data_IF_795403147542
#
_entry.id   IF_795403147542
#
_cell.length_a   1.000
_cell.length_b   1.000
_cell.length_c   1.000
_cell.angle_alpha   90.00
_cell.angle_beta   90.00
_cell.angle_gamma   90.00
#
_symmetry.space_group_name_H-M   'P 1'
#
loop_
_entity.id
_entity.type
_entity.pdbx_description
1 polymer ?
#
# COMPACT_ATOMS: atom_id res chain seq x y z
N UNK A 1 -16.61 -8.18 8.28
CA UNK A 1 -16.97 -8.05 9.81
C UNK A 1 -18.63 -7.01 9.44
N UNK A 2 -18.98 -6.52 8.68
CA UNK A 2 -20.10 -6.02 7.85
C UNK A 2 -21.39 -7.05 7.94
N UNK A 3 -20.20 -8.42 7.18
CA UNK A 3 -21.90 -9.57 7.27
C UNK A 3 -22.02 -10.22 8.81
N UNK A 4 -21.46 -10.20 9.08
CA UNK A 4 -21.41 -10.97 10.83
C UNK A 4 -22.76 -9.78 11.44
N UNK A 5 -22.19 -8.64 11.63
CA UNK A 5 -22.92 -7.64 12.22
C UNK A 5 -24.67 -7.54 11.26
N UNK A 6 -24.40 -8.14 10.07
CA UNK A 6 -25.68 -7.93 9.38
C UNK A 6 -26.83 -9.01 9.68
N UNK A 7 -26.05 -10.23 10.21
CA UNK A 7 -26.63 -11.14 10.32
C UNK A 7 -27.09 -11.66 11.67
N UNK A 8 -26.29 -10.58 12.90
CA UNK A 8 -26.90 -10.25 14.11
C UNK A 8 -28.60 -9.01 13.92
N UNK A 9 -28.26 -8.02 13.31
CA UNK A 9 -29.69 -6.98 13.02
C UNK A 9 -30.82 -7.75 13.07
N UNK A 10 -30.16 -8.66 11.32
CA UNK A 10 -31.34 -9.43 11.37
C UNK A 10 -32.12 -10.55 11.83
N UNK A 11 -31.51 -11.17 12.54
CA UNK A 11 -32.57 -12.28 13.53
C UNK A 11 -32.46 -11.46 14.61
N UNK A 12 -32.20 -10.17 14.91
CA UNK A 12 -32.83 -9.73 15.84
C UNK A 12 -34.40 -9.14 15.54
N UNK A 13 -34.55 -9.03 14.40
CA UNK A 13 -35.67 -8.08 13.80
C UNK A 13 -35.57 -6.97 14.08
N UNK A 14 -34.00 -5.90 14.08
CA UNK A 14 -33.62 -4.90 13.64
C UNK A 14 -33.69 -4.02 12.79
N UNK A 15 -33.20 -4.58 11.62
CA UNK A 15 -32.76 -4.28 9.91
C UNK A 15 -31.77 -4.95 9.66
N UNK A 16 -31.05 -4.25 8.68
CA UNK A 16 -29.73 -4.68 7.91
C UNK A 16 -29.55 -3.73 7.78
N UNK A 17 -28.14 -4.22 8.68
CA UNK A 17 -26.71 -3.18 9.19
C UNK A 17 -26.26 -3.17 7.48
N UNK A 18 -26.31 -4.24 6.58
CA UNK A 18 -25.46 -3.85 5.35
C UNK A 18 -26.29 -2.18 4.28
N UNK A 19 -27.53 -2.12 4.45
CA UNK A 19 -28.38 -1.05 4.12
C UNK A 19 -28.20 0.33 4.84
N UNK A 20 -27.43 0.25 5.85
CA UNK A 20 -28.02 1.61 6.96
C UNK A 20 -26.19 2.37 6.06
N UNK A 21 -26.83 3.66 6.38
CA UNK A 21 -25.63 4.90 5.71
C UNK A 21 -24.58 4.48 6.93
N UNK A 22 -23.42 5.42 6.92
CA UNK A 22 -22.10 5.63 7.54
C UNK A 22 -22.46 6.10 9.14
N UNK A 23 -23.82 6.79 9.21
CA UNK A 23 -23.95 7.71 10.32
C UNK A 23 -24.98 7.19 10.96
N UNK A 24 -25.98 6.30 10.39
CA UNK A 24 -27.05 5.03 10.79
C UNK A 24 -26.34 4.33 11.62
N UNK A 25 -24.83 3.46 11.33
CA UNK A 25 -24.00 2.35 11.70
C UNK A 25 -23.10 2.80 12.88
N UNK A 26 -22.71 3.98 12.86
CA UNK A 26 -22.11 4.28 13.97
C UNK A 26 -22.74 4.71 15.11
N UNK A 27 -23.72 5.03 14.59
CA UNK A 27 -25.07 5.69 15.87
C UNK A 27 -25.61 4.30 16.93
N UNK A 28 -25.69 3.52 16.01
CA UNK A 28 -26.38 1.78 16.54
C UNK A 28 -25.03 1.69 17.21
N UNK A 29 -23.97 1.43 16.57
CA UNK A 29 -22.59 1.01 17.14
C UNK A 29 -22.00 1.56 18.49
N UNK A 30 -22.50 2.71 18.62
CA UNK A 30 -21.91 3.46 19.47
C UNK A 30 -23.02 3.07 20.77
N UNK A 31 -24.59 3.02 20.23
CA UNK A 31 -25.46 2.93 20.92
C UNK A 31 -24.84 1.45 22.12
N UNK A 32 -24.58 0.23 21.16
CA UNK A 32 -24.47 -1.47 21.54
C UNK A 32 -23.27 -0.87 22.31
N UNK A 33 -22.13 -0.07 22.09
CA UNK A 33 -20.76 -0.09 22.85
C UNK A 33 -20.58 0.34 23.93
N UNK A 34 -21.86 1.17 24.17
CA UNK A 34 -22.35 1.89 25.55
C UNK A 34 -22.79 1.43 26.31
N UNK A 35 -23.58 0.04 25.89
CA UNK A 35 -24.88 -0.55 26.38
C UNK A 35 -23.96 -1.67 27.18
N UNK A 36 -25.04 -2.43 27.97
CA UNK A 36 -23.81 -3.24 28.63
C UNK A 36 -25.01 -5.12 28.56
N UNK A 37 -26.02 -4.99 27.48
CA UNK A 37 -26.67 -6.05 27.21
C UNK A 37 -25.92 -6.31 26.01
N UNK A 38 -25.69 -8.13 26.26
CA UNK A 38 -24.87 -9.19 24.60
C UNK A 38 -26.18 -8.96 23.71
N UNK A 39 -25.51 -9.09 22.79
CA UNK A 39 -26.11 -9.00 21.61
C UNK A 39 -25.72 -10.40 20.97
N UNK A 40 -24.47 -10.85 20.56
CA UNK A 40 -24.68 -12.42 20.15
C UNK A 40 -25.39 -13.62 20.65
N UNK A 41 -26.22 -13.68 19.64
CA UNK A 41 -27.71 -14.36 20.10
C UNK A 41 -27.05 -16.12 19.53
N UNK A 42 -26.86 -17.39 20.63
CA UNK A 42 -26.30 -18.26 20.43
C UNK A 42 -26.65 -19.34 19.57
N UNK A 43 -28.32 -18.94 19.18
CA UNK A 43 -28.64 -19.55 18.33
C UNK A 43 -29.09 -18.98 16.65
N UNK A 44 -28.16 -17.72 16.81
CA UNK A 44 -27.56 -16.92 15.36
C UNK A 44 -27.25 -17.85 14.25
N UNK A 45 -28.19 -18.01 12.92
CA UNK A 45 -27.30 -18.93 11.81
C UNK A 45 -26.09 -18.05 11.49
N UNK A 46 -25.38 -19.09 10.95
CA UNK A 46 -23.68 -18.70 10.88
C UNK A 46 -23.68 -19.56 9.72
N UNK A 47 -23.13 -18.74 8.03
CA UNK A 47 -22.24 -19.02 6.97
C UNK A 47 -20.87 -19.50 7.91
N UNK A 48 -20.24 -20.18 6.90
CA UNK A 48 -19.22 -20.77 7.38
C UNK A 48 -17.51 -19.13 7.46
N UNK A 49 -17.94 -18.33 5.97
CA UNK A 49 -17.54 -17.16 6.65
C UNK A 49 -17.71 -16.09 7.90
N UNK A 50 -19.04 -16.26 7.99
CA UNK A 50 -19.19 -15.75 9.27
C UNK A 50 -19.05 -16.35 10.84
N UNK A 51 -19.02 -17.84 10.55
CA UNK A 51 -18.59 -19.02 11.94
C UNK A 51 -16.71 -18.56 11.46
N UNK A 52 -16.02 -18.61 10.74
CA UNK A 52 -14.73 -18.43 11.16
C UNK A 52 -14.56 -16.84 11.51
N UNK A 53 -14.96 -15.93 11.05
CA UNK A 53 -14.84 -14.87 12.06
C UNK A 53 -15.11 -14.81 13.42
N UNK A 54 -16.23 -15.17 13.73
CA UNK A 54 -16.42 -15.64 15.40
C UNK A 54 -15.33 -16.66 16.17
N UNK A 55 -15.13 -17.91 15.17
CA UNK A 55 -14.36 -18.43 15.51
C UNK A 55 -12.59 -18.01 15.83
N UNK A 56 -12.27 -17.39 15.27
CA UNK A 56 -10.91 -16.56 14.89
C UNK A 56 -11.36 -15.49 16.51
N UNK A 57 -12.06 -14.95 16.81
CA UNK A 57 -12.38 -14.15 17.49
C UNK A 57 -12.90 -14.79 18.94
N UNK A 58 -12.52 -15.95 19.10
CA UNK A 58 -12.93 -17.04 20.11
C UNK A 58 -11.46 -17.45 20.29
N UNK A 59 -10.71 -17.48 19.93
CA UNK A 59 -9.32 -18.22 19.80
C UNK A 59 -8.67 -17.10 20.70
N UNK A 60 -8.89 -15.07 19.85
CA UNK A 60 -8.52 -14.78 20.56
C UNK A 60 -8.08 -14.59 22.13
N UNK A 61 -9.94 -14.74 22.00
CA UNK A 61 -10.09 -14.91 23.79
C UNK A 61 -9.48 -15.64 24.53
N UNK A 62 -9.47 -17.12 23.71
CA UNK A 62 -8.85 -18.12 24.98
C UNK A 62 -7.57 -17.64 25.16
N UNK A 63 -6.60 -17.81 24.25
CA UNK A 63 -5.19 -17.46 24.26
C UNK A 63 -4.52 -15.95 25.37
N UNK A 64 -3.44 -16.34 25.48
CA UNK A 64 -3.21 -15.21 26.40
C UNK A 64 -2.55 -14.09 25.62
N UNK A 65 -2.79 -13.18 26.24
CA UNK A 65 -3.01 -11.41 25.57
C UNK A 65 -1.60 -10.76 25.07
N UNK A 66 -0.40 -11.67 25.40
CA UNK A 66 0.82 -11.39 24.74
C UNK A 66 1.13 -12.23 23.63
N UNK A 67 0.34 -13.18 23.37
CA UNK A 67 0.54 -13.71 21.65
C UNK A 67 -0.12 -12.88 20.84
N UNK A 68 -0.21 -12.18 20.90
CA UNK A 68 -1.24 -11.16 19.54
C UNK A 68 -0.64 -9.68 19.62
N UNK A 69 -0.17 -9.44 18.22
CA UNK A 69 0.06 -7.59 17.95
C UNK A 69 -1.47 -7.32 17.81
N UNK A 70 -1.81 -6.05 16.77
CA UNK A 70 -3.18 -5.56 16.49
C UNK A 70 -3.80 -6.49 15.43
N UNK A 71 -5.43 -6.26 15.70
CA UNK A 71 -6.17 -6.55 14.62
C UNK A 71 -6.33 -5.30 13.95
N UNK A 72 -6.20 -6.24 12.37
CA UNK A 72 -5.91 -5.09 11.21
C UNK A 72 -6.82 -5.28 10.62
N UNK A 73 -7.38 -4.41 10.24
CA UNK A 73 -8.97 -4.49 9.08
C UNK A 73 -8.64 -3.71 8.03
N UNK A 74 -8.35 -5.26 7.41
CA UNK A 74 -8.01 -5.10 5.29
C UNK A 74 -9.23 -3.89 4.38
N UNK A 75 -9.01 -3.79 3.42
CA UNK A 75 -9.80 -2.45 3.07
C UNK A 75 -10.91 -1.42 4.01
N UNK A 76 -10.63 -0.80 4.91
CA UNK A 76 -10.86 0.00 5.61
C UNK A 76 -11.39 1.17 4.76
N UNK A 77 -12.83 1.84 5.08
CA UNK A 77 -12.90 2.52 4.12
C UNK A 77 -14.11 3.74 5.26
N UNK A 78 -14.45 3.30 6.97
CA UNK A 78 -15.10 4.18 7.10
C UNK A 78 -14.55 4.00 8.83
N UNK A 79 -15.54 4.98 9.57
CA UNK A 79 -15.20 4.91 11.43
C UNK A 79 -16.21 3.70 11.72
N UNK A 80 -17.43 3.06 10.83
CA UNK A 80 -18.37 2.02 11.24
C UNK A 80 -17.09 0.74 11.01
N UNK A 81 -16.11 0.72 10.16
CA UNK A 81 -15.52 -0.36 10.28
C UNK A 81 -14.60 -0.76 11.32
N UNK A 82 -14.10 -0.13 12.22
CA UNK A 82 -13.19 0.09 13.43
C UNK A 82 -13.77 -0.04 14.29
N UNK A 83 -15.22 0.42 14.56
CA UNK A 83 -16.35 0.22 15.37
C UNK A 83 -16.93 -0.77 15.80
N UNK A 84 -16.97 -2.08 14.56
CA UNK A 84 -17.77 -2.93 14.23
C UNK A 84 -16.91 -4.17 14.98
N UNK A 85 -15.23 -3.59 14.58
CA UNK A 85 -14.25 -4.93 15.65
C UNK A 85 -14.17 -4.57 16.59
N UNK A 86 -14.80 -3.53 16.88
CA UNK A 86 -14.56 -3.19 18.70
C UNK A 86 -15.93 -3.65 19.28
N UNK A 87 -16.27 -3.90 18.71
CA UNK A 87 -18.71 -4.29 19.00
C UNK A 87 -18.09 -5.71 18.62
N UNK A 88 -17.74 -6.78 17.90
CA UNK A 88 -17.27 -8.34 18.00
C UNK A 88 -16.11 -8.52 19.09
N UNK A 89 -15.64 -8.04 19.00
CA UNK A 89 -14.41 -8.44 19.84
C UNK A 89 -15.06 -8.15 21.86
N UNK A 90 -15.86 -7.42 21.53
CA UNK A 90 -16.28 -7.52 23.10
C UNK A 90 -17.45 -8.28 23.76
N UNK A 91 -18.11 -8.48 21.69
CA UNK A 91 -19.12 -10.08 22.03
C UNK A 91 -18.44 -11.09 22.13
N UNK A 92 -17.46 -11.25 21.52
CA UNK A 92 -17.00 -12.98 21.55
C UNK A 92 -15.65 -12.89 23.09
N UNK A 93 -16.26 -12.07 23.99
CA UNK A 93 -15.58 -11.93 25.26
C UNK A 93 -14.08 -12.02 25.35
N UNK A 94 -13.53 -11.29 24.35
CA UNK A 94 -12.30 -11.27 24.21
C UNK A 94 -11.83 -10.09 25.47
N UNK A 95 -11.20 -10.77 26.94
CA UNK A 95 -10.87 -10.12 28.26
C UNK A 95 -10.21 -8.97 28.10
N UNK A 96 -9.24 -8.86 27.51
CA UNK A 96 -8.28 -7.32 27.02
C UNK A 96 -8.02 -7.37 25.07
N UNK A 97 -8.95 -6.42 24.92
CA UNK A 97 -8.80 -6.55 23.07
C UNK A 97 -8.05 -5.63 22.50
N UNK A 98 -8.01 -6.34 21.18
CA UNK A 98 -6.60 -5.77 20.54
C UNK A 98 -6.54 -4.74 20.26
N UNK A 99 -5.62 -3.62 20.03
CA UNK A 99 -5.71 -2.68 19.32
C UNK A 99 -6.11 -3.01 17.49
N UNK A 100 -7.21 -1.82 17.64
CA UNK A 100 -8.11 -2.29 16.05
C UNK A 100 -6.97 -0.92 15.17
N UNK A 101 -7.01 -1.62 14.26
CA UNK A 101 -5.77 -0.55 13.06
C UNK A 101 -6.28 -1.09 11.57
N UNK A 102 -6.91 0.38 11.04
CA UNK A 102 -7.47 0.37 9.85
C UNK A 102 -6.32 0.26 8.76
N UNK A 103 -6.77 -0.75 7.58
CA UNK A 103 -5.62 -0.87 6.96
C UNK A 103 -6.54 -0.35 5.21
N UNK A 104 -5.76 1.64 4.92
CA UNK A 104 -6.34 2.06 3.85
C UNK A 104 -5.48 1.63 2.87
N UNK A 105 -6.28 1.14 1.48
CA UNK A 105 -5.68 0.71 0.69
C UNK A 105 -6.11 1.47 -0.72
N UNK A 106 -7.56 2.02 -1.32
CA UNK A 106 -7.68 2.84 -2.41
C UNK A 106 -7.27 4.36 -1.92
N UNK A 107 -6.91 4.77 -3.14
CA UNK A 107 -6.70 5.96 -3.24
C UNK A 107 -7.71 6.85 -2.20
N UNK A 108 -9.25 6.53 -3.13
CA UNK A 108 -10.31 7.17 -2.29
C UNK A 108 -10.00 6.78 -0.81
N UNK A 109 -9.98 6.30 -0.06
CA UNK A 109 -9.65 5.55 1.34
C UNK A 109 -8.58 6.43 2.08
N UNK A 110 -7.70 6.56 1.09
CA UNK A 110 -6.52 7.12 1.77
C UNK A 110 -6.96 8.66 1.73
N UNK A 111 -7.77 9.55 0.75
CA UNK A 111 -8.26 10.35 1.39
C UNK A 111 -8.71 10.71 1.99
N UNK A 112 -10.02 9.66 2.68
CA UNK A 112 -10.75 9.71 3.88
C UNK A 112 -10.41 9.71 5.16
N UNK A 113 -9.26 8.93 5.07
CA UNK A 113 -8.26 8.46 6.31
C UNK A 113 -8.04 9.60 7.47
N UNK A 114 -7.99 10.92 6.72
CA UNK A 114 -7.79 11.99 8.72
C UNK A 114 -9.43 12.20 8.83
N UNK A 115 -10.21 12.42 7.98
CA UNK A 115 -11.86 12.59 8.33
C UNK A 115 -12.34 11.36 9.18
N UNK A 116 -12.05 10.24 9.01
CA UNK A 116 -12.17 8.77 9.66
C UNK A 116 -11.87 8.88 10.83
N UNK A 117 -10.39 8.92 11.11
CA UNK A 117 -9.66 9.30 11.78
C UNK A 117 -10.31 10.44 13.04
N UNK A 118 -10.44 11.49 12.61
CA UNK A 118 -10.76 12.92 13.07
C UNK A 118 -12.39 11.73 13.81
N UNK A 119 -13.09 11.90 13.28
CA UNK A 119 -14.38 11.15 13.36
C UNK A 119 -14.54 10.25 14.50
N UNK A 120 -13.44 9.16 14.62
CA UNK A 120 -13.23 8.04 15.65
C UNK A 120 -12.92 8.78 17.08
N UNK A 121 -11.95 10.17 16.93
CA UNK A 121 -11.28 11.18 17.83
C UNK A 121 -12.36 12.06 18.71
N UNK A 122 -13.37 11.89 17.99
CA UNK A 122 -14.48 12.65 18.78
C UNK A 122 -15.24 12.12 19.64
N UNK A 123 -15.32 10.74 19.77
CA UNK A 123 -16.12 9.93 20.38
C UNK A 123 -15.49 9.73 21.27
N UNK A 124 -15.98 9.53 22.42
CA UNK A 124 -15.19 9.93 24.33
C UNK A 124 -14.94 7.97 24.12
N UNK A 125 -16.05 7.51 24.18
CA UNK A 125 -15.91 5.98 24.32
C UNK A 125 -14.97 5.91 23.19
N UNK A 126 -14.36 5.92 22.44
CA UNK A 126 -13.04 5.51 21.57
C UNK A 126 -12.09 5.92 22.17
N UNK A 127 -12.15 7.19 22.68
CA UNK A 127 -10.73 7.87 23.00
C UNK A 127 -10.49 7.29 24.54
N UNK A 128 -11.98 6.90 25.35
CA UNK A 128 -11.26 6.26 26.37
C UNK A 128 -10.83 4.48 26.49
N UNK A 129 -11.35 4.04 24.80
CA UNK A 129 -10.57 2.90 24.64
C UNK A 129 -9.48 2.47 24.09
N UNK A 130 -8.88 3.54 23.47
CA UNK A 130 -7.71 3.40 22.85
C UNK A 130 -6.42 4.18 24.00
N UNK A 131 -6.91 4.85 24.99
CA UNK A 131 -5.68 5.04 25.74
C UNK A 131 -4.69 6.18 25.24
N UNK A 132 -5.08 7.28 24.52
CA UNK A 132 -4.25 8.10 23.72
C UNK A 132 -3.14 7.41 22.81
N UNK A 133 -3.92 6.07 22.33
CA UNK A 133 -2.85 5.67 21.49
C UNK A 133 -3.38 4.96 20.10
N UNK A 134 -2.93 5.41 19.32
CA UNK A 134 -3.59 4.87 17.83
C UNK A 134 -2.89 4.52 16.59
N UNK A 135 -2.84 2.65 16.34
CA UNK A 135 -2.22 2.82 15.19
C UNK A 135 -2.42 2.87 13.72
N UNK A 136 -2.28 3.31 12.72
CA UNK A 136 -2.82 3.25 10.93
C UNK A 136 -2.23 2.61 9.70
N UNK A 137 -2.70 1.53 9.64
CA UNK A 137 -1.62 1.06 8.74
C UNK A 137 -1.98 0.80 7.06
N UNK A 138 -0.80 1.60 6.46
CA UNK A 138 -0.97 1.98 4.92
C UNK A 138 -0.42 1.48 3.55
N UNK A 139 -1.20 0.82 2.96
CA UNK A 139 -1.02 -0.33 2.17
C UNK A 139 -0.50 0.54 0.99
N UNK A 140 0.77 0.24 0.12
CA UNK A 140 1.69 1.03 -0.72
C UNK A 140 0.72 0.29 -2.56
N UNK A 141 1.67 -1.01 -2.18
CA UNK A 141 1.11 -1.81 -3.34
C UNK A 141 -0.09 -1.92 -3.49
N UNK A 142 -1.14 -2.04 -2.65
CA UNK A 142 -2.75 -1.86 -3.30
C UNK A 142 -2.92 -0.43 -3.10
N UNK A 143 -2.62 0.61 -3.18
CA UNK A 143 -2.86 1.80 -3.47
C UNK A 143 -2.21 1.74 -5.02
N UNK A 144 -1.37 1.22 -5.10
CA UNK A 144 -0.27 1.71 -6.94
C UNK A 144 -0.93 0.69 -7.49
N UNK A 145 -1.95 -0.26 -7.22
CA UNK A 145 -2.61 -0.91 -8.19
C UNK A 145 -3.87 -0.36 -8.43
N UNK A 146 -4.45 0.66 -7.57
CA UNK A 146 -5.51 1.12 -7.64
C UNK A 146 -5.56 2.12 -8.38
N UNK A 147 -4.36 3.02 -8.69
CA UNK A 147 -3.86 4.59 -8.78
C UNK A 147 -2.52 4.92 -9.68
N UNK A 148 -1.78 4.20 -9.65
CA UNK A 148 -0.48 4.08 -10.36
C UNK A 148 0.48 4.54 -9.35
N UNK A 149 1.34 4.05 -9.58
CA UNK A 149 2.86 4.22 -8.08
C UNK A 149 2.89 5.67 -7.33
N UNK A 150 3.03 6.51 -8.28
CA UNK A 150 3.22 7.80 -8.47
C UNK A 150 2.25 8.84 -7.60
N UNK A 151 0.94 8.72 -7.77
CA UNK A 151 -0.02 9.10 -7.24
C UNK A 151 0.04 8.41 -5.59
N UNK A 152 -0.65 7.00 -5.89
CA UNK A 152 -0.24 6.65 -4.86
C UNK A 152 0.84 6.98 -3.52
N UNK A 153 1.71 7.28 -3.88
CA UNK A 153 3.15 7.77 -2.76
C UNK A 153 2.85 9.03 -2.59
N UNK A 154 2.07 10.00 -3.35
CA UNK A 154 1.76 11.34 -3.22
C UNK A 154 0.41 11.00 -1.86
N UNK A 155 -0.50 10.48 -2.48
CA UNK A 155 -1.65 10.79 -1.81
C UNK A 155 -1.68 9.49 -0.29
N UNK A 156 -0.16 8.80 -0.07
CA UNK A 156 -0.10 8.50 1.31
C UNK A 156 1.01 9.50 1.86
N UNK A 157 1.78 10.48 1.33
CA UNK A 157 2.63 11.29 2.14
C UNK A 157 1.38 12.65 2.70
N UNK A 158 0.49 12.54 2.10
CA UNK A 158 -0.61 13.69 2.50
C UNK A 158 -1.64 12.66 3.33
N UNK A 159 -1.66 11.90 3.04
CA UNK A 159 -2.57 10.80 3.91
C UNK A 159 -1.67 10.60 5.53
N UNK A 160 -0.51 10.52 5.59
CA UNK A 160 0.17 10.54 6.74
C UNK A 160 0.10 11.58 7.22
N UNK A 161 0.31 12.95 6.93
CA UNK A 161 0.47 14.38 7.06
C UNK A 161 -0.48 14.72 7.95
N UNK A 162 -1.52 14.68 7.15
CA UNK A 162 -2.90 15.13 7.84
C UNK A 162 -3.33 14.24 8.64
N UNK A 163 -3.38 12.61 8.93
CA UNK A 163 -3.37 12.30 9.69
C UNK A 163 -2.89 12.25 10.98
N UNK A 164 -1.48 12.78 11.04
CA UNK A 164 -0.81 12.84 12.54
C UNK A 164 -1.33 14.48 12.66
N UNK A 165 -1.42 15.41 12.04
CA UNK A 165 -2.46 16.71 12.16
C UNK A 165 -3.43 16.88 13.07
N UNK A 166 -4.34 15.68 12.96
CA UNK A 166 -5.38 15.11 13.49
C UNK A 166 -4.93 14.54 14.79
N UNK A 167 -4.03 13.49 14.73
CA UNK A 167 -3.71 12.82 15.85
C UNK A 167 -3.13 14.10 16.94
N UNK A 168 -2.47 14.89 16.38
CA UNK A 168 -1.81 15.50 17.95
C UNK A 168 -2.50 17.02 17.68
N UNK A 169 -3.81 17.46 17.45
CA UNK A 169 -4.97 18.40 17.51
C UNK A 169 -5.03 17.37 18.88
N UNK A 170 -5.61 16.11 19.01
CA UNK A 170 -6.48 15.16 20.07
C UNK A 170 -5.52 14.73 20.90
N UNK A 171 -4.14 15.03 20.95
CA UNK A 171 -2.95 14.51 21.64
C UNK A 171 -3.16 13.04 21.66
N UNK A 172 -3.55 12.47 21.06
CA UNK A 172 -3.10 10.88 20.39
C UNK A 172 -1.70 10.63 19.80
N UNK A 173 -1.11 9.70 20.85
CA UNK A 173 0.01 9.17 19.89
C UNK A 173 -0.39 8.55 18.96
N UNK A 174 -0.14 8.67 17.35
CA UNK A 174 -0.17 7.82 16.29
C UNK A 174 1.16 6.95 15.87
N UNK A 175 0.94 5.91 15.47
CA UNK A 175 1.63 5.08 14.85
C UNK A 175 1.31 4.46 13.37
N UNK A 176 2.46 4.72 12.82
CA UNK A 176 2.32 4.18 11.32
C UNK A 176 2.70 2.75 10.58
N UNK A 177 1.72 2.16 10.47
CA UNK A 177 2.81 0.33 10.47
C UNK A 177 2.25 0.63 8.62
N UNK A 178 3.63 0.12 8.38
CA UNK A 178 4.09 0.39 6.91
C UNK A 178 4.01 -0.93 6.34
N UNK A 179 3.21 -1.11 5.25
CA UNK A 179 2.43 -2.20 4.51
C UNK A 179 3.85 -2.74 3.41
N UNK A 180 3.81 -3.60 2.89
CA UNK A 180 4.59 -4.24 1.78
C UNK A 180 4.48 -3.18 0.88
N UNK A 181 5.63 -2.90 -0.03
CA UNK A 181 5.74 -2.45 -1.30
C UNK A 181 6.11 -0.79 -1.35
N UNK A 182 6.66 -0.59 -0.05
CA UNK A 182 6.78 0.93 0.40
C UNK A 182 8.40 1.05 0.16
N UNK A 183 8.96 2.10 -0.17
CA UNK A 183 10.43 2.21 -0.05
C UNK A 183 10.73 1.91 1.38
N UNK A 184 10.34 1.92 2.15
CA UNK A 184 10.39 1.80 3.60
C UNK A 184 11.08 -0.26 3.86
N UNK A 185 10.04 -0.75 2.70
CA UNK A 185 10.03 -2.27 3.36
C UNK A 185 10.95 -3.17 2.15
N UNK A 186 11.32 -2.64 0.78
CA UNK A 186 11.76 -3.44 -0.10
C UNK A 186 13.43 -3.24 -0.34
N UNK A 187 14.23 -2.50 0.81
CA UNK A 187 15.53 -2.78 0.83
C UNK A 187 16.47 -2.18 -0.82
N UNK A 188 15.44 -1.88 -1.67
CA UNK A 188 15.73 -1.82 -3.02
C UNK A 188 16.13 -0.59 -3.04
N UNK A 189 16.56 0.48 -2.09
CA UNK A 189 17.00 1.83 -1.92
C UNK A 189 17.75 1.89 -0.57
N UNK A 190 18.46 2.97 -0.12
CA UNK A 190 18.83 2.97 0.80
C UNK A 190 17.46 3.01 2.16
N UNK A 191 17.41 1.95 2.97
CA UNK A 191 15.73 2.28 3.96
C UNK A 191 16.08 3.24 5.07
N UNK A 192 17.35 3.50 5.26
CA UNK A 192 17.68 4.34 6.16
C UNK A 192 17.22 5.62 5.14
N UNK A 193 17.22 6.61 4.31
CA UNK A 193 16.83 7.71 3.79
C UNK A 193 15.78 7.31 3.08
N UNK A 194 14.70 6.26 3.08
CA UNK A 194 13.61 5.93 2.41
C UNK A 194 12.40 6.32 4.59
N UNK A 195 12.69 5.84 5.70
CA UNK A 195 12.21 6.00 6.95
C UNK A 195 12.99 7.74 7.06
N UNK A 196 13.94 8.51 6.84
CA UNK A 196 14.01 9.90 6.70
C UNK A 196 13.19 10.72 6.04
N UNK A 197 12.62 10.02 5.01
CA UNK A 197 11.85 11.02 4.03
C UNK A 197 10.36 10.44 4.15
N UNK A 198 10.06 10.14 5.25
CA UNK A 198 8.45 10.41 6.06
C UNK A 198 8.35 11.34 6.26
N UNK A 199 6.87 12.03 6.38
CA UNK A 199 6.82 13.33 6.60
C UNK A 199 6.95 13.74 7.68
N UNK A 200 7.21 15.08 8.47
CA UNK A 200 7.65 15.17 9.44
C UNK A 200 6.11 14.50 10.39
N UNK A 201 6.83 14.58 11.85
CA UNK A 201 5.85 14.15 13.04
C UNK A 201 5.32 13.18 12.72
N UNK A 202 5.83 12.06 11.69
CA UNK A 202 4.64 10.83 11.53
C UNK A 202 5.79 9.73 12.19
N UNK A 203 6.82 9.67 12.87
CA UNK A 203 7.32 8.19 13.69
C UNK A 203 7.09 8.58 14.86
N UNK A 204 8.07 9.68 15.50
CA UNK A 204 7.63 9.95 16.64
C UNK A 204 8.20 8.84 17.78
N UNK A 205 9.30 8.15 17.63
CA UNK A 205 10.25 7.20 18.07
C UNK A 205 9.31 5.93 18.06
N UNK A 206 8.31 5.41 17.45
CA UNK A 206 7.48 4.57 16.98
C UNK A 206 7.29 4.79 15.53
N UNK A 207 8.07 2.85 14.68
CA UNK A 207 7.72 3.21 13.97
C UNK A 207 7.65 0.85 13.66
N UNK A 208 6.60 1.07 12.79
CA UNK A 208 5.95 -0.70 12.70
C UNK A 208 6.61 -0.64 10.75
N UNK A 209 7.10 -2.15 10.55
CA UNK A 209 7.57 -1.79 8.97
C UNK A 209 6.97 -3.38 8.84
N UNK A 210 6.59 -3.67 7.41
CA UNK A 210 6.51 -4.78 7.07
C UNK A 210 7.55 -5.13 6.38
N UNK A 211 8.45 -6.79 6.95
CA UNK A 211 9.50 -7.50 6.40
C UNK A 211 9.01 -8.09 5.03
N UNK A 212 9.13 -8.10 3.80
CA UNK A 212 9.13 -8.62 2.82
C UNK A 212 9.31 -9.80 3.17
N UNK A 213 9.01 -11.20 2.64
CA UNK A 213 9.57 -12.16 2.48
C UNK A 213 10.47 -12.62 1.53
N UNK A 214 10.62 -11.74 0.22
CA UNK A 214 11.61 -12.00 -0.72
C UNK A 214 13.06 -10.77 -0.22
N UNK A 215 12.93 -10.42 1.05
CA UNK A 215 14.18 -9.37 1.12
C UNK A 215 14.47 -9.94 2.61
N UNK A 216 13.75 -11.06 2.97
CA UNK A 216 14.24 -11.58 4.54
C UNK A 216 15.76 -12.11 4.90
N UNK A 217 16.30 -12.91 3.65
CA UNK A 217 17.56 -13.19 3.51
C UNK A 217 18.22 -12.48 3.42
N UNK A 218 18.25 -11.51 2.68
CA UNK A 218 19.00 -10.50 2.24
C UNK A 218 19.27 -9.18 3.45
N UNK A 219 18.37 -8.84 4.61
CA UNK A 219 18.64 -8.22 5.84
C UNK A 219 18.96 -8.70 6.91
N UNK A 220 18.16 -10.50 7.26
CA UNK A 220 18.85 -11.45 8.05
C UNK A 220 19.47 -12.21 8.10
N UNK A 221 19.64 -13.33 6.98
CA UNK A 221 20.27 -14.40 6.70
C UNK A 221 21.42 -14.34 7.21
N UNK A 222 22.84 -13.23 7.14
CA UNK A 222 24.34 -13.03 7.98
C UNK A 222 24.24 -12.33 8.87
N UNK A 223 25.28 -12.90 9.73
CA UNK A 223 25.16 -11.63 10.54
C UNK A 223 25.31 -10.22 10.88
N UNK A 224 26.33 -10.33 9.71
CA UNK A 224 26.73 -8.52 9.92
C UNK A 224 25.76 -7.96 9.29
N UNK A 225 25.13 -8.33 8.06
CA UNK A 225 24.06 -7.55 7.69
C UNK A 225 22.75 -7.62 8.32
N UNK A 226 22.60 -8.51 9.19
CA UNK A 226 21.37 -9.13 10.50
C UNK A 226 21.49 -7.38 11.53
N UNK A 227 22.80 -7.12 12.26
CA UNK A 227 23.36 -6.32 12.80
C UNK A 227 22.96 -4.96 12.02
N UNK A 228 23.75 -4.98 10.41
CA UNK A 228 23.39 -3.28 10.01
C UNK A 228 22.13 -3.23 9.35
N UNK A 229 21.38 -4.25 9.60
CA UNK A 229 19.75 -3.87 9.14
C UNK A 229 19.00 -3.49 10.91
N UNK A 230 19.38 -3.65 11.77
CA UNK A 230 19.32 -3.52 13.14
C UNK A 230 19.34 -1.67 13.11
N UNK A 231 20.32 -1.85 12.77
CA UNK A 231 21.68 -0.33 12.98
C UNK A 231 20.99 0.53 12.69
N UNK A 232 20.22 0.43 10.61
CA UNK A 232 19.62 1.37 10.13
C UNK A 232 18.29 1.67 10.30
N UNK A 233 17.49 0.88 11.13
CA UNK A 233 15.92 0.99 11.38
C UNK A 233 16.27 2.22 12.41
N UNK A 234 17.24 1.40 13.54
CA UNK A 234 17.41 1.99 14.88
C UNK A 234 17.48 3.84 14.27
N UNK A 235 19.52 3.76 13.84
CA UNK A 235 19.38 5.27 13.68
C UNK A 235 18.48 6.38 12.81
N UNK A 236 17.66 5.56 11.76
CA UNK A 236 16.76 6.50 10.84
C UNK A 236 15.20 7.16 11.97
N UNK A 237 15.15 6.20 12.26
CA UNK A 237 13.73 6.41 13.38
C UNK A 237 14.40 7.56 14.41
N UNK A 238 15.21 7.14 15.36
CA UNK A 238 15.47 8.41 16.13
C UNK A 238 15.81 10.06 15.10
N UNK A 239 16.80 9.53 14.22
CA UNK A 239 17.09 10.98 13.59
C UNK A 239 15.77 11.00 12.77
N UNK A 240 14.95 11.01 12.48
CA UNK A 240 13.86 11.32 11.76
C UNK A 240 12.97 12.33 13.28
N UNK A 241 13.04 11.86 14.25
CA UNK A 241 12.26 12.07 15.39
C UNK A 241 12.91 13.87 16.15
N UNK A 242 13.74 13.89 15.90
CA UNK A 242 15.16 15.16 16.58
C UNK A 242 15.50 15.99 14.59
N UNK A 243 15.73 15.53 13.62
CA UNK A 243 15.75 16.06 12.23
C UNK A 243 14.83 16.09 11.64
N UNK A 244 13.96 16.87 11.66
CA UNK A 244 12.69 15.99 10.51
C UNK A 244 12.75 16.54 9.09
N UNK A 245 12.46 15.73 7.92
CA UNK A 245 12.99 16.50 6.60
C UNK A 245 12.53 17.92 6.72
N UNK A 246 12.69 18.62 5.27
CA UNK A 246 12.17 19.53 5.05
C UNK A 246 10.79 19.63 4.59
N UNK A 247 9.65 20.54 4.85
CA UNK A 247 8.64 20.31 4.64
C UNK A 247 8.79 20.99 2.44
N UNK A 248 7.54 20.37 2.07
CA UNK A 248 7.24 20.43 0.78
C UNK A 248 7.35 22.01 0.18
N UNK A 249 7.63 22.78 -0.56
CA UNK A 249 7.71 24.14 -1.31
C UNK A 249 6.25 24.25 -1.87
N UNK A 250 5.24 25.01 -1.98
CA UNK A 250 3.95 25.13 -2.32
C UNK A 250 4.11 24.63 -3.49
N UNK A 251 4.85 25.00 -4.49
CA UNK A 251 4.98 24.51 -5.88
C UNK A 251 5.67 23.39 -6.20
N UNK A 252 6.12 22.69 -5.23
CA UNK A 252 6.38 21.20 -5.39
C UNK A 252 5.32 20.24 -5.01
N UNK A 253 4.18 20.78 -4.17
CA UNK A 253 2.88 20.47 -3.96
C UNK A 253 1.85 20.28 -4.87
N UNK A 254 1.71 21.65 -5.83
CA UNK A 254 0.91 21.77 -6.77
C UNK A 254 1.32 21.00 -8.08
N UNK A 255 2.64 20.84 -8.11
CA UNK A 255 3.00 20.11 -9.41
C UNK A 255 2.72 18.40 -9.27
N UNK A 256 3.50 17.76 -7.69
CA UNK A 256 2.85 16.79 -7.36
C UNK A 256 0.98 16.48 -7.84
N UNK A 257 0.45 17.47 -7.42
CA UNK A 257 -0.96 17.69 -7.46
C UNK A 257 -1.81 17.02 -8.94
N UNK A 258 -0.71 17.70 -9.78
CA UNK A 258 -1.77 17.50 -11.25
C UNK A 258 -0.62 16.47 -11.69
N UNK A 259 0.65 16.27 -11.49
CA UNK A 259 1.07 14.84 -12.10
C UNK A 259 0.33 13.58 -11.41
N UNK A 260 0.19 13.52 -10.61
CA UNK A 260 -0.45 12.23 -9.64
C UNK A 260 -2.28 12.43 -10.17
N UNK A 261 -2.71 13.37 -10.64
CA UNK A 261 -3.56 13.27 -11.24
C UNK A 261 -3.82 12.13 -13.01
N UNK A 262 -2.73 13.74 -13.60
CA UNK A 262 -2.27 12.80 -15.23
C UNK A 262 -2.08 11.13 -15.30
N UNK A 263 -1.25 10.96 -13.96
CA UNK A 263 -0.13 9.42 -13.51
C UNK A 263 -1.28 8.76 -13.08
N UNK A 264 -2.68 8.87 -12.53
CA UNK A 264 -3.97 7.97 -12.18
C UNK A 264 -4.54 7.69 -13.80
N UNK A 265 -4.76 8.99 -14.48
CA UNK A 265 -5.65 8.86 -15.90
C UNK A 265 -4.83 8.09 -16.82
N UNK A 266 -3.61 8.31 -16.79
CA UNK A 266 -3.31 7.29 -18.11
C UNK A 266 -2.69 5.56 -17.13
N UNK A 267 -2.78 5.46 -15.85
CA UNK A 267 -2.45 4.22 -15.67
C UNK A 267 -4.20 3.30 -15.37
N UNK A 268 -4.86 4.37 -15.15
CA UNK A 268 -6.82 3.77 -15.07
C UNK A 268 -6.76 3.43 -16.41
N UNK A 269 -6.28 4.24 -17.56
CA UNK A 269 -7.03 4.34 -18.89
C UNK A 269 -6.15 2.62 -19.76
N UNK A 270 -5.09 2.35 -19.25
CA UNK A 270 -4.45 1.30 -19.42
C UNK A 270 -5.32 0.34 -19.00
N UNK A 271 -4.87 0.22 -17.78
CA UNK A 271 -5.52 -0.70 -16.46
C UNK A 271 -6.59 -1.15 -16.75
N UNK A 272 -7.65 -0.77 -16.59
CA UNK A 272 -9.05 -0.66 -16.07
C UNK A 272 -10.02 -0.62 -17.14
N UNK A 273 -9.90 0.25 -18.30
CA UNK A 273 -10.52 0.97 -19.29
C UNK A 273 -10.05 0.57 -20.88
N UNK A 274 -9.01 0.26 -21.00
CA UNK A 274 -8.42 -0.74 -22.39
C UNK A 274 -9.27 -2.36 -21.99
N UNK A 275 -10.39 -2.46 -22.98
CA UNK A 275 -10.51 -3.88 -22.76
C UNK A 275 -10.26 -5.26 -22.91
N UNK A 276 -8.73 -4.99 -23.75
CA UNK A 276 -7.99 -6.11 -23.89
C UNK A 276 -6.75 -6.18 -23.05
N UNK A 277 -6.64 -5.24 -22.21
CA UNK A 277 -5.56 -5.23 -21.12
C UNK A 277 -5.53 -7.27 -20.38
N UNK A 278 -6.71 -7.17 -19.72
CA UNK A 278 -6.98 -8.31 -19.14
C UNK A 278 -6.40 -9.81 -20.16
N UNK A 279 -6.50 -9.85 -21.36
CA UNK A 279 -6.19 -10.68 -22.08
C UNK A 279 -4.95 -10.80 -22.16
N UNK A 280 -4.08 -9.58 -22.31
CA UNK A 280 -3.18 -9.15 -22.55
C UNK A 280 -2.18 -9.50 -21.69
N UNK A 281 -2.30 -9.18 -20.61
CA UNK A 281 -2.17 -9.56 -19.25
C UNK A 281 -1.65 -11.07 -19.11
N UNK A 282 -3.11 -11.56 -19.35
CA UNK A 282 -2.89 -13.38 -19.34
C UNK A 282 -1.92 -14.47 -19.71
N UNK A 283 -1.55 -13.68 -21.22
CA UNK A 283 -0.89 -14.27 -22.10
C UNK A 283 0.55 -13.61 -22.05
N UNK A 284 0.77 -12.57 -21.69
CA UNK A 284 1.78 -11.75 -21.59
C UNK A 284 2.71 -12.38 -20.23
N UNK A 285 2.10 -12.68 -19.26
CA UNK A 285 2.62 -13.00 -17.86
C UNK A 285 2.44 -14.45 -17.58
N UNK A 286 2.68 -14.78 -16.29
CA UNK A 286 2.19 -16.58 -16.03
C UNK A 286 1.31 -16.12 -14.57
N UNK A 287 0.43 -15.46 -14.77
CA UNK A 287 -0.77 -15.25 -13.67
C UNK A 287 -1.65 -16.30 -13.78
N UNK A 288 -1.44 -16.42 -14.74
CA UNK A 288 -2.82 -17.93 -14.68
C UNK A 288 -2.41 -19.27 -14.10
N UNK A 289 -0.96 -19.29 -13.95
CA UNK A 289 -0.19 -20.66 -13.86
C UNK A 289 0.14 -20.52 -12.23
N UNK A 290 0.72 -19.10 -11.59
CA UNK A 290 0.80 -19.11 -10.13
C UNK A 290 -0.40 -19.92 -9.23
N UNK A 291 -1.51 -19.65 -9.55
CA UNK A 291 -2.46 -20.14 -8.48
C UNK A 291 -2.88 -21.55 -8.52
N UNK A 292 -2.74 -22.06 -9.92
CA UNK A 292 -2.56 -23.27 -10.25
C UNK A 292 -0.96 -24.41 -9.85
N UNK A 293 0.32 -23.87 -9.93
CA UNK A 293 1.35 -24.18 -9.23
C UNK A 293 1.15 -24.19 -7.57
N UNK A 294 2.26 -25.42 -7.23
CA UNK A 294 2.13 -25.27 -5.80
C UNK A 294 2.83 -24.30 -4.78
N UNK A 295 2.79 -23.10 -5.45
CA UNK A 295 3.33 -21.74 -4.90
C UNK A 295 2.60 -20.50 -4.47
N UNK A 296 3.01 -20.40 -3.28
CA UNK A 296 2.03 -19.70 -2.13
C UNK A 296 0.68 -20.39 -1.68
N UNK A 297 0.54 -19.75 -0.24
CA UNK A 297 -0.73 -20.56 0.47
C UNK A 297 -1.92 -19.86 0.35
N UNK A 298 -2.26 -18.93 -0.69
CA UNK A 298 -3.19 -17.75 -1.12
C UNK A 298 -4.10 -17.69 -1.84
N UNK A 299 -5.11 -18.14 -2.34
CA UNK A 299 -5.92 -17.74 -3.71
C UNK A 299 -5.35 -16.08 -4.17
N UNK A 300 -5.25 -16.34 -5.28
CA UNK A 300 -4.72 -14.92 -6.43
C UNK A 300 -5.34 -14.17 -6.33
N UNK A 301 -7.07 -14.03 -6.13
CA UNK A 301 -7.97 -13.18 -6.58
C UNK A 301 -9.18 -13.58 -5.38
N UNK A 302 -9.60 -12.26 -5.07
CA UNK A 302 -10.97 -12.08 -4.27
C UNK A 302 -11.85 -13.19 -4.79
N UNK A 303 -12.80 -12.69 -5.94
CA UNK A 303 -13.54 -13.53 -6.78
C UNK A 303 -13.22 -13.55 -8.40
N UNK A 304 -13.43 -14.87 -8.64
CA UNK A 304 -13.19 -15.24 -10.17
C UNK A 304 -13.95 -14.16 -11.27
N UNK A 305 -13.51 -14.10 -11.87
CA UNK A 305 -14.05 -13.35 -13.21
C UNK A 305 -13.78 -11.57 -13.07
N UNK A 306 -13.65 -10.93 -12.27
CA UNK A 306 -13.61 -9.65 -12.05
C UNK A 306 -12.26 -8.80 -12.29
N UNK A 307 -11.54 -9.18 -13.43
CA UNK A 307 -10.35 -8.35 -13.95
C UNK A 307 -9.50 -7.86 -12.96
N UNK A 308 -8.27 -7.33 -12.99
CA UNK A 308 -7.58 -6.62 -11.81
C UNK A 308 -8.23 -6.47 -10.76
N UNK A 309 -9.23 -5.58 -10.72
CA UNK A 309 -10.14 -5.17 -9.36
C UNK A 309 -10.00 -5.97 -8.22
N UNK A 310 -10.80 -7.36 -8.35
CA UNK A 310 -9.98 -8.40 -8.03
C UNK A 310 -9.17 -9.68 -7.46
N UNK A 311 -8.14 -8.91 -8.30
CA UNK A 311 -6.88 -9.41 -7.94
C UNK A 311 -5.81 -8.65 -7.10
N UNK A 312 -5.32 -9.67 -6.03
CA UNK A 312 -4.34 -9.31 -4.85
C UNK A 312 -3.34 -8.33 -5.83
N UNK A 313 -2.60 -7.80 -4.82
CA UNK A 313 -1.61 -7.23 -5.24
C UNK A 313 -0.40 -7.97 -5.28
N UNK A 314 -0.38 -8.98 -4.88
CA UNK A 314 1.02 -9.72 -4.66
C UNK A 314 1.10 -10.41 -5.89
N UNK A 315 -0.32 -11.28 -6.50
CA UNK A 315 -0.09 -11.56 -7.88
C UNK A 315 -0.02 -10.60 -8.77
N UNK A 316 0.07 -9.43 -8.67
CA UNK A 316 -0.49 -8.41 -9.59
C UNK A 316 1.42 -8.03 -9.61
N UNK A 317 1.93 -7.51 -8.80
CA UNK A 317 3.64 -7.55 -8.66
C UNK A 317 4.35 -8.80 -9.40
N UNK A 318 3.75 -9.72 -8.95
CA UNK A 318 4.86 -10.83 -8.99
C UNK A 318 4.46 -11.09 -10.60
N UNK A 319 3.96 -11.65 -11.58
CA UNK A 319 3.54 -11.66 -12.62
C UNK A 319 4.29 -10.77 -13.53
N UNK A 320 4.26 -9.81 -13.18
CA UNK A 320 5.56 -8.72 -14.39
C UNK A 320 6.54 -8.80 -13.76
N UNK A 321 6.91 -8.80 -12.29
CA UNK A 321 8.38 -9.01 -12.26
C UNK A 321 8.60 -10.17 -12.87
N UNK A 322 8.15 -11.17 -13.13
CA UNK A 322 8.58 -12.94 -13.88
C UNK A 322 9.22 -12.23 -15.48
N UNK A 323 8.20 -11.42 -15.84
CA UNK A 323 8.60 -11.13 -17.04
C UNK A 323 9.38 -10.00 -17.55
N UNK A 324 10.18 -9.45 -16.33
CA UNK A 324 10.83 -8.40 -16.64
C UNK A 324 10.51 -7.32 -17.20
N UNK A 325 8.89 -7.19 -17.12
CA UNK A 325 8.54 -5.69 -17.99
C UNK A 325 7.87 -4.73 -16.27
N UNK A 326 7.74 -5.12 -15.33
CA UNK A 326 7.92 -4.36 -13.97
C UNK A 326 6.15 -3.31 -14.09
N UNK A 327 5.44 -3.36 -15.35
CA UNK A 327 4.43 -2.19 -15.32
C UNK A 327 3.93 -1.73 -14.52
N UNK A 328 3.38 -2.22 -12.98
CA UNK A 328 2.65 -1.93 -12.01
C UNK A 328 3.82 -0.67 -11.63
N UNK A 329 5.27 -0.65 -11.45
CA UNK A 329 5.84 0.50 -10.95
C UNK A 329 5.95 1.55 -11.60
N UNK A 330 6.12 1.60 -12.77
CA UNK A 330 6.49 2.74 -13.95
C UNK A 330 5.00 3.42 -14.76
N UNK A 331 3.85 2.49 -14.41
CA UNK A 331 3.24 2.72 -15.43
C UNK A 331 2.33 4.17 -14.99
N UNK A 332 2.27 5.22 -15.99
CA UNK A 332 1.48 6.57 -15.60
C UNK A 332 2.79 7.70 -15.04
N UNK A 333 4.14 7.16 -15.08
CA UNK A 333 5.12 8.16 -14.40
C UNK A 333 5.82 8.83 -15.77
N UNK A 334 5.31 7.91 -16.52
CA UNK A 334 6.26 8.68 -18.14
C UNK A 334 5.07 9.76 -18.54
N UNK A 335 3.91 10.35 -18.96
CA UNK A 335 3.08 10.75 -18.65
C UNK A 335 3.06 12.04 -18.03
N UNK A 336 2.89 11.49 -16.82
CA UNK A 336 2.73 12.60 -15.43
C UNK A 336 4.45 13.22 -15.68
N UNK A 337 5.64 13.04 -15.84
CA UNK A 337 6.82 13.98 -16.20
C UNK A 337 6.56 14.54 -17.89
N UNK A 338 6.20 13.89 -18.67
CA UNK A 338 5.69 14.77 -19.86
C UNK A 338 5.00 15.99 -19.57
N UNK A 339 3.80 15.57 -19.14
CA UNK A 339 2.72 16.90 -19.02
C UNK A 339 3.52 18.14 -18.24
N UNK A 340 4.16 17.57 -17.13
CA UNK A 340 5.17 18.90 -16.23
C UNK A 340 5.82 19.26 -17.26
N UNK A 341 6.26 18.93 -18.07
CA UNK A 341 7.47 19.52 -18.65
C UNK A 341 7.17 20.29 -19.97
N UNK A 342 5.83 19.24 -20.73
CA UNK A 342 5.53 20.51 -21.99
C UNK A 342 4.50 21.52 -21.24
N UNK A 343 4.09 21.87 -19.74
CA UNK A 343 2.91 22.96 -19.51
C UNK A 343 4.16 23.96 -19.19
N UNK A 344 4.96 23.78 -18.60
CA UNK A 344 6.27 24.78 -18.44
C UNK A 344 7.89 24.21 -18.68
N UNK A 345 8.43 25.11 -19.45
CA UNK A 345 9.76 24.72 -20.16
C UNK A 345 10.72 24.97 -18.44
N UNK A 346 10.16 25.54 -17.24
CA UNK A 346 10.78 25.56 -16.09
C UNK A 346 10.75 24.35 -15.63
N UNK A 347 9.57 23.77 -15.52
CA UNK A 347 9.60 22.12 -14.66
C UNK A 347 10.64 21.52 -14.23
N UNK A 348 11.02 21.71 -15.67
CA UNK A 348 12.02 20.30 -15.31
C UNK A 348 13.27 20.63 -14.67
N UNK A 349 13.45 22.11 -14.53
CA UNK A 349 13.97 22.57 -13.45
C UNK A 349 14.15 21.98 -11.95
N UNK A 350 12.45 22.28 -12.16
CA UNK A 350 11.37 22.76 -10.73
C UNK A 350 11.83 20.86 -10.55
N UNK A 351 11.58 19.94 -11.32
CA UNK A 351 11.51 18.38 -10.54
C UNK A 351 13.11 17.86 -10.27
N UNK A 352 14.16 18.61 -11.04
CA UNK A 352 15.63 18.42 -10.40
C UNK A 352 15.46 18.70 -9.34
N UNK A 353 15.26 19.98 -9.00
CA UNK A 353 15.57 20.65 -7.64
C UNK A 353 14.80 19.66 -6.70
N UNK A 354 13.55 19.30 -6.81
CA UNK A 354 12.50 18.51 -6.03
C UNK A 354 13.37 17.36 -5.58
N UNK A 355 14.09 16.25 -7.08
CA UNK A 355 15.36 15.32 -6.52
C UNK A 355 16.54 15.46 -5.72
N UNK A 356 16.60 16.83 -5.80
CA UNK A 356 18.04 16.93 -5.15
C UNK A 356 17.78 17.20 -4.15
N UNK A 357 17.02 18.09 -3.09
CA UNK A 357 16.23 18.89 -2.40
C UNK A 357 15.41 17.93 -1.14
N UNK A 358 14.57 17.21 -1.85
CA UNK A 358 12.77 16.45 -1.04
C UNK A 358 13.33 15.36 -1.31
N UNK A 359 13.92 14.64 0.07
CA UNK A 359 13.83 13.64 0.09
C UNK A 359 13.02 12.63 -0.26
N UNK A 360 11.69 12.67 -0.07
CA UNK A 360 10.40 11.60 -0.64
C UNK A 360 10.56 11.73 -2.01
N UNK A 361 10.64 12.58 -2.84
CA UNK A 361 10.60 12.81 -4.01
C UNK A 361 12.04 11.89 -4.68
N UNK A 362 12.83 12.00 -3.91
CA UNK A 362 13.90 11.85 -4.32
C UNK A 362 14.20 10.14 -4.22
N UNK A 363 13.69 9.67 -3.06
CA UNK A 363 13.56 7.91 -2.24
C UNK A 363 12.14 7.28 -3.51
N UNK A 364 11.14 8.07 -4.07
CA UNK A 364 10.39 7.76 -5.05
C UNK A 364 10.80 7.50 -6.39
N UNK A 365 11.79 8.55 -6.99
CA UNK A 365 12.51 8.19 -8.39
C UNK A 365 13.68 6.91 -8.22
N UNK A 366 14.23 7.00 -6.90
CA UNK A 366 15.73 6.11 -6.67
C UNK A 366 14.66 4.49 -7.30
N UNK A 367 13.61 4.11 -6.43
CA UNK A 367 13.09 3.36 -6.58
C UNK A 367 12.29 2.98 -7.85
N UNK A 368 12.06 3.41 -8.61
CA UNK A 368 12.09 3.44 -10.30
C UNK A 368 12.71 3.29 -10.57
N UNK A 369 14.17 3.84 -10.63
CA UNK A 369 15.48 3.38 -11.36
C UNK A 369 15.57 1.91 -11.13
N UNK A 370 15.81 1.90 -9.70
CA UNK A 370 16.07 0.79 -9.17
C UNK A 370 15.60 -0.27 -10.04
N UNK A 371 13.84 -0.38 -10.21
CA UNK A 371 13.20 -1.46 -11.21
C UNK A 371 13.34 -1.27 -12.44
N UNK A 372 14.05 -0.19 -12.90
CA UNK A 372 14.43 0.06 -14.14
C UNK A 372 15.31 -0.90 -14.52
N UNK A 373 17.01 -1.15 -13.28
CA UNK A 373 17.93 -2.07 -13.69
C UNK A 373 17.64 -2.92 -13.51
N UNK A 374 15.99 -3.75 -12.77
CA UNK A 374 15.99 -5.09 -12.81
C UNK A 374 15.33 -5.71 -14.21
N UNK A 375 14.47 -4.38 -15.02
CA UNK A 375 13.54 -4.66 -15.97
C UNK A 375 14.36 -4.73 -17.28
N UNK A 376 14.25 -5.50 -18.28
CA UNK A 376 14.55 -5.91 -19.58
C UNK A 376 13.52 -5.55 -20.60
N UNK A 377 13.11 -4.80 -21.55
CA UNK A 377 11.97 -4.70 -22.22
C UNK A 377 12.41 -5.95 -23.77
N UNK A 378 13.51 -6.45 -23.85
CA UNK A 378 13.93 -7.29 -24.83
C UNK A 378 13.60 -8.58 -24.53
N UNK A 379 13.47 -9.24 -23.32
CA UNK A 379 12.97 -10.46 -22.49
C UNK A 379 11.31 -10.03 -22.60
N UNK A 380 10.78 -8.88 -22.47
CA UNK A 380 9.43 -9.12 -22.72
C UNK A 380 8.92 -8.72 -23.78
N UNK A 381 9.28 -8.51 -24.77
CA UNK A 381 9.24 -8.64 -26.17
C UNK A 381 8.96 -10.27 -27.08
N UNK A 382 10.39 -10.76 -26.22
CA UNK A 382 10.02 -12.70 -26.26
C UNK A 382 9.10 -13.23 -25.57
N UNK A 383 8.67 -12.74 -24.48
CA UNK A 383 7.31 -13.11 -23.80
C UNK A 383 6.07 -13.02 -24.86
N UNK A 384 5.61 -12.08 -25.54
CA UNK A 384 4.94 -11.20 -26.68
C UNK A 384 5.11 -11.89 -27.68
N UNK A 385 6.34 -12.50 -28.16
CA UNK A 385 6.17 -13.21 -29.59
C UNK A 385 5.43 -14.33 -29.16
N UNK A 386 5.85 -14.93 -28.28
CA UNK A 386 6.01 -16.58 -27.80
C UNK A 386 4.58 -16.97 -27.48
N UNK A 387 3.88 -16.61 -26.66
CA UNK A 387 2.66 -16.20 -26.11
C UNK A 387 1.49 -15.36 -26.22
N UNK A 388 2.03 -13.92 -26.90
CA UNK A 388 0.74 -13.29 -27.32
C UNK A 388 0.21 -13.23 -28.68
N UNK A 389 -1.45 -13.44 -29.03
CA UNK A 389 -1.98 -13.57 -29.57
C UNK A 389 -1.57 -11.96 -30.72
N UNK A 390 -1.08 -12.69 -32.32
CA UNK A 390 -0.82 -11.68 -33.03
C UNK A 390 -1.51 -10.17 -33.23
N UNK A 391 -3.05 -10.35 -32.90
CA UNK A 391 -3.56 -9.04 -32.93
C UNK A 391 -3.59 -7.97 -31.69
N UNK A 392 -2.69 -9.11 -30.89
CA UNK A 392 -2.47 -8.38 -29.24
C UNK A 392 -1.03 -7.51 -29.24
N UNK A 393 -0.13 -8.11 -30.35
CA UNK A 393 1.54 -7.57 -30.60
C UNK A 393 1.41 -5.97 -30.35
N UNK A 394 0.40 -5.45 -31.15
CA UNK A 394 0.96 -4.01 -31.41
C UNK A 394 0.54 -3.07 -29.93
N UNK A 395 -0.27 -3.82 -29.38
CA UNK A 395 -0.43 -3.19 -27.85
C UNK A 395 0.63 -3.57 -26.87
N UNK A 396 1.21 -4.44 -27.01
CA UNK A 396 2.65 -4.72 -25.89
C UNK A 396 3.66 -4.15 -26.68
N UNK A 397 3.46 -3.43 -27.92
CA UNK A 397 4.89 -2.71 -28.77
C UNK A 397 4.52 -1.49 -27.92
N UNK A 398 3.19 -0.78 -28.12
CA UNK A 398 2.77 0.67 -27.10
C UNK A 398 3.45 0.12 -25.64
N UNK A 399 2.90 -0.51 -24.79
CA UNK A 399 3.41 -0.36 -23.54
C UNK A 399 5.09 -0.52 -23.19
N UNK A 400 5.84 -1.17 -24.16
CA UNK A 400 7.17 -0.82 -24.46
C UNK A 400 8.05 0.02 -25.15
N UNK A 401 7.02 1.14 -25.59
CA UNK A 401 7.36 2.54 -25.82
C UNK A 401 7.17 3.49 -24.77
N UNK A 402 6.31 3.05 -23.88
CA UNK A 402 6.13 4.09 -22.92
C UNK A 402 7.18 3.31 -21.93
N UNK A 403 7.56 2.03 -21.79
CA UNK A 403 8.32 1.76 -21.12
C UNK A 403 9.62 2.83 -21.01
N UNK A 404 10.12 2.79 -22.97
CA UNK A 404 11.80 3.39 -22.78
C UNK A 404 11.50 4.97 -22.79
N UNK A 405 10.24 5.80 -23.12
CA UNK A 405 9.79 7.46 -22.79
C UNK A 405 9.69 7.23 -20.97
N UNK A 406 9.11 6.34 -20.48
CA UNK A 406 9.35 6.91 -18.77
C UNK A 406 10.77 6.61 -18.59
N UNK A 407 11.61 5.92 -18.85
CA UNK A 407 13.34 5.50 -18.45
C UNK A 407 13.65 7.06 -18.68
N UNK A 408 13.85 7.31 -19.99
CA UNK A 408 14.65 8.74 -20.76
C UNK A 408 14.08 9.42 -20.11
N UNK A 409 12.86 10.17 -19.37
CA UNK A 409 12.17 10.95 -18.67
C UNK A 409 12.51 11.16 -17.41
N UNK A 410 12.53 9.69 -16.68
CA UNK A 410 13.19 9.34 -15.16
C UNK A 410 15.04 10.00 -15.05
N UNK A 411 15.35 9.41 -16.01
CA UNK A 411 17.23 9.87 -16.33
C UNK A 411 16.97 11.18 -16.58
N UNK A 412 16.64 12.18 -17.08
CA UNK A 412 16.73 13.54 -17.23
C UNK A 412 16.12 14.28 -16.11
N UNK A 413 14.97 13.76 -15.30
CA UNK A 413 14.47 14.35 -14.34
C UNK A 413 15.41 14.04 -12.52
N UNK A 414 16.10 13.00 -13.00
CA UNK A 414 16.88 12.49 -11.44
C UNK A 414 18.66 12.89 -12.53
N UNK A 415 19.03 13.79 -13.27
CA UNK A 415 20.13 14.09 -13.98
C UNK A 415 21.07 12.75 -14.35
N UNK A 416 21.02 11.73 -14.47
CA UNK A 416 21.70 10.47 -14.76
C UNK A 416 22.21 10.59 -16.44
N UNK A 417 23.02 9.80 -16.61
CA UNK A 417 23.45 9.50 -17.96
C UNK A 417 22.79 7.99 -18.05
N UNK A 418 23.00 7.04 -17.07
CA UNK A 418 22.83 5.64 -16.91
C UNK A 418 22.30 5.58 -15.80
N UNK A 419 21.56 4.13 -15.97
CA UNK A 419 20.59 3.56 -14.85
C UNK A 419 21.55 3.68 -13.48
N UNK A 420 21.10 4.28 -12.48
CA UNK A 420 21.71 3.46 -11.49
C UNK A 420 23.12 4.14 -11.33
N UNK A 421 23.81 5.29 -12.05
CA UNK A 421 24.76 6.29 -11.70
C UNK A 421 25.46 6.73 -10.64
N UNK A 422 24.08 7.26 -10.07
CA UNK A 422 24.45 7.38 -8.59
C UNK A 422 24.60 6.31 -7.24
N UNK A 423 24.60 5.15 -7.75
CA UNK A 423 24.67 3.83 -6.57
C UNK A 423 25.48 2.78 -7.58
N UNK A 424 26.83 2.43 -7.88
CA UNK A 424 27.76 1.92 -8.63
C UNK A 424 27.65 0.33 -8.21
N UNK A 425 27.35 0.34 -7.10
CA UNK A 425 27.21 -1.12 -6.11
C UNK A 425 26.12 -1.63 -6.18
N UNK A 426 25.05 -1.23 -6.02
CA UNK A 426 23.91 -1.75 -6.44
C UNK A 426 23.64 -2.01 -7.97
N UNK A 427 24.07 -1.13 -8.66
CA UNK A 427 24.15 -0.96 -10.27
C UNK A 427 24.66 -2.36 -10.74
N UNK A 428 26.13 -3.01 -9.65
CA UNK A 428 27.12 -4.08 -10.17
C UNK A 428 26.24 -5.25 -9.61
N UNK A 429 25.72 -5.58 -8.13
CA UNK A 429 25.25 -6.77 -7.65
C UNK A 429 24.18 -6.95 -8.63
N UNK A 430 22.80 -6.05 -9.54
CA UNK A 430 21.81 -6.39 -10.30
C UNK A 430 22.39 -7.10 -11.34
N UNK A 431 24.01 -6.32 -11.94
CA UNK A 431 24.37 -6.59 -13.31
C UNK A 431 24.96 -8.36 -13.13
N UNK A 432 25.44 -8.65 -12.19
CA UNK A 432 26.00 -9.97 -11.18
C UNK A 432 25.03 -11.22 -11.60
N UNK A 433 23.57 -10.40 -11.08
CA UNK A 433 22.74 -11.99 -11.32
C UNK A 433 21.98 -12.29 -12.64
N UNK A 434 21.96 -11.09 -13.29
CA UNK A 434 21.36 -10.93 -14.47
C UNK A 434 21.46 -12.00 -15.44
N UNK A 435 22.96 -12.55 -15.73
CA UNK A 435 23.26 -14.15 -16.47
C UNK A 435 21.76 -15.43 -15.92
N UNK A 436 21.80 -15.08 -15.02
CA UNK A 436 20.92 -16.52 -13.90
C UNK A 436 19.55 -16.46 -14.17
N UNK A 437 19.14 -15.23 -14.38
CA UNK A 437 17.72 -14.63 -14.25
C UNK A 437 17.17 -14.58 -15.63
N UNK A 438 18.47 -14.41 -16.53
CA UNK A 438 17.99 -14.17 -18.09
C UNK A 438 17.84 -16.03 -18.68
N UNK A 439 18.55 -16.46 -18.26
CA UNK A 439 18.54 -17.96 -18.45
C UNK A 439 16.99 -18.56 -17.68
#
# INVERSE_FOLDING_TARGET
HTDVIDAVTTHLGIGSYREWDEDKRIEWLLSELRGKRPLLAPDMPQTEEIADVLGALRVIAELPSDSFGPYIISMATATSDVLAVHLLQRECRVPKPLHVVPLFERLADLQAAPASVERLFKMDWYMDQIGGKQMVMVGYSDSGKDAGRLSAAWALYKAQTDTARVANKYGVKLTFFHGRGGTVGRGGGPTHLAILSQPPDTINGSLRVTIQGEVIEHQFGEEHLCFLTLQRFTAATLEHGVHPPVSPKPEWSALMEEMAAVCTEEYRSIVFKEPRFVEYFRSATPETELPRMNIGSRPAKRKPGGGVTTLRAIPWIFSWTQTRFHLPVWLGVGAAFKQAMTKDSKNIQLLRDMYNEWPFFRVTVDLLEMVFAKGDPSIAALYDDLLVANELKPFGEQLRSKYAETLQLLLQVAGHKEILEGDPILRQQLRLRNPYITT
#
